data_IF_243625322416
#
_entry.id   IF_243625322416
#
_cell.length_a   1.000
_cell.length_b   1.000
_cell.length_c   1.000
_cell.angle_alpha   90.00
_cell.angle_beta   90.00
_cell.angle_gamma   90.00
#
_symmetry.space_group_name_H-M   'P 1'
#
loop_
_entity.id
_entity.type
_entity.pdbx_description
1 polymer ?
#
# COMPACT_ATOMS: atom_id res chain seq x y z
N UNK A 1 -9.03 -44.08 -18.56
CA UNK A 1 -8.30 -45.00 -17.83
C UNK A 1 -8.35 -44.04 -16.14
N UNK A 2 -9.04 -44.04 -15.32
CA UNK A 2 -9.14 -45.61 -14.37
C UNK A 2 -7.64 -45.03 -13.46
N UNK A 3 -7.96 -44.82 -12.16
CA UNK A 3 -8.63 -44.71 -11.27
C UNK A 3 -7.76 -43.63 -9.72
N UNK A 4 -8.15 -43.42 -8.87
CA UNK A 4 -9.54 -44.07 -8.07
C UNK A 4 -9.81 -42.69 -6.67
N UNK A 5 -11.04 -42.95 -6.58
CA UNK A 5 -12.03 -42.19 -5.53
C UNK A 5 -11.91 -43.02 -4.20
N UNK A 6 -11.11 -42.56 -2.84
CA UNK A 6 -11.23 -43.13 -1.48
C UNK A 6 -11.96 -42.49 -0.88
N UNK A 7 -13.11 -42.45 -0.89
CA UNK A 7 -14.37 -42.63 0.34
C UNK A 7 -13.58 -43.07 1.46
N UNK A 8 -13.57 -42.27 2.75
CA UNK A 8 -13.19 -43.20 4.15
C UNK A 8 -14.36 -42.30 4.91
N UNK A 9 -15.49 -43.31 5.10
CA UNK A 9 -16.72 -42.62 5.70
C UNK A 9 -16.36 -42.87 7.74
N UNK A 10 -17.08 -41.95 8.47
CA UNK A 10 -17.03 -41.86 10.22
C UNK A 10 -17.52 -43.07 10.56
N UNK A 11 -17.40 -43.10 12.03
CA UNK A 11 -17.78 -44.48 13.19
C UNK A 11 -17.25 -43.13 14.40
N UNK A 12 -18.66 -43.56 15.32
CA UNK A 12 -18.80 -42.51 16.05
C UNK A 12 -18.66 -42.59 17.64
N UNK A 13 -18.95 -41.52 18.64
CA UNK A 13 -19.49 -41.58 20.16
C UNK A 13 -18.25 -42.42 20.73
N UNK A 14 -17.94 -41.57 22.13
CA UNK A 14 -18.81 -41.40 23.47
C UNK A 14 -18.66 -40.12 24.70
N UNK A 15 -19.50 -40.24 25.00
CA UNK A 15 -19.75 -39.05 26.38
C UNK A 15 -18.74 -39.35 27.45
N UNK A 16 -18.14 -38.63 28.42
CA UNK A 16 -18.09 -38.63 29.98
C UNK A 16 -17.91 -37.12 30.32
N UNK A 17 -18.52 -37.29 31.72
CA UNK A 17 -19.22 -36.62 32.43
C UNK A 17 -18.16 -35.86 33.47
N UNK A 18 -18.40 -34.48 33.85
CA UNK A 18 -18.50 -34.16 34.94
C UNK A 18 -16.92 -33.23 34.92
N UNK A 19 -16.93 -31.60 35.17
CA UNK A 19 -17.94 -31.10 36.69
C UNK A 19 -16.95 -30.20 37.62
N UNK A 20 -16.54 -29.26 37.67
CA UNK A 20 -15.85 -28.67 38.56
C UNK A 20 -15.97 -26.91 37.97
N UNK A 21 -16.90 -26.59 39.10
CA UNK A 21 -17.03 -24.92 39.07
C UNK A 21 -16.20 -24.72 40.28
N UNK A 22 -14.80 -23.83 39.85
CA UNK A 22 -14.42 -23.25 40.97
C UNK A 22 -14.76 -21.69 40.37
N UNK A 23 -15.97 -21.22 41.37
CA UNK A 23 -15.94 -19.63 41.65
C UNK A 23 -15.26 -19.54 42.39
N UNK A 24 -14.25 -18.83 42.98
CA UNK A 24 -13.63 -18.05 43.34
C UNK A 24 -13.00 -16.77 43.33
N UNK A 25 -14.32 -15.47 43.94
CA UNK A 25 -14.34 -14.53 43.74
C UNK A 25 -12.86 -13.72 45.19
N UNK A 26 -12.41 -12.83 44.14
CA UNK A 26 -11.64 -11.88 44.94
C UNK A 26 -10.67 -11.22 44.39
N UNK A 27 -10.90 -9.86 43.64
CA UNK A 27 -10.18 -8.63 44.16
C UNK A 27 -8.96 -8.35 42.92
N UNK A 28 -9.70 -7.19 42.51
CA UNK A 28 -8.91 -5.73 42.08
C UNK A 28 -7.64 -6.11 41.33
N UNK A 29 -7.51 -6.32 40.33
CA UNK A 29 -6.27 -5.67 39.20
C UNK A 29 -7.22 -4.55 38.23
N UNK A 30 -7.83 -3.51 38.42
CA UNK A 30 -7.78 -2.36 37.26
C UNK A 30 -6.24 -2.32 36.73
N UNK A 31 -5.89 -2.59 35.84
CA UNK A 31 -5.07 -2.49 34.68
C UNK A 31 -4.53 -1.54 34.40
N UNK A 32 -3.11 -1.45 33.67
CA UNK A 32 -3.11 -0.89 32.56
C UNK A 32 -2.76 -1.87 31.70
N UNK A 33 -3.42 -2.72 31.17
CA UNK A 33 -3.40 -2.60 29.29
C UNK A 33 -3.02 -1.38 28.45
N UNK A 34 -1.62 -1.49 28.39
CA UNK A 34 -0.62 -0.89 27.61
C UNK A 34 -1.38 -0.68 25.76
N UNK A 35 -2.51 -0.98 25.93
CA UNK A 35 -2.85 -2.04 24.51
C UNK A 35 -3.64 -0.57 23.10
N UNK A 36 -3.08 0.58 23.68
CA UNK A 36 -3.63 1.57 22.52
C UNK A 36 -2.61 2.05 21.43
N UNK A 37 -0.95 1.99 21.84
CA UNK A 37 -0.08 2.25 21.19
C UNK A 37 0.47 0.81 20.06
N UNK A 38 -0.08 -0.22 20.20
CA UNK A 38 0.56 -1.39 19.16
C UNK A 38 -0.81 -1.37 17.81
N UNK A 39 -1.77 -1.14 17.76
CA UNK A 39 -3.02 -1.09 17.13
C UNK A 39 -2.51 0.51 16.63
N UNK A 40 -2.19 1.71 16.63
CA UNK A 40 -1.83 2.37 16.22
C UNK A 40 -0.29 2.47 15.38
N UNK A 41 0.39 1.40 15.40
CA UNK A 41 1.54 1.32 14.88
C UNK A 41 1.40 1.38 13.23
N UNK A 42 1.97 2.14 12.82
CA UNK A 42 2.51 2.72 11.17
C UNK A 42 4.11 1.87 10.60
N UNK A 43 4.14 1.83 9.69
CA UNK A 43 5.60 1.82 9.44
C UNK A 43 6.12 3.12 9.42
N UNK A 44 7.62 2.79 9.87
CA UNK A 44 8.42 4.45 9.59
C UNK A 44 8.49 4.83 8.92
N UNK A 45 8.91 6.61 8.53
CA UNK A 45 9.30 7.32 7.13
C UNK A 45 10.74 6.48 5.94
N UNK A 46 11.30 5.71 7.15
CA UNK A 46 12.26 5.00 6.05
C UNK A 46 12.04 3.65 5.52
N UNK A 47 10.85 3.02 6.37
CA UNK A 47 10.35 2.08 5.96
C UNK A 47 9.12 2.56 4.55
N UNK A 48 8.68 3.32 4.95
CA UNK A 48 7.80 4.06 3.93
C UNK A 48 8.22 4.77 2.56
N UNK A 49 9.67 5.08 2.36
CA UNK A 49 10.69 5.63 1.50
C UNK A 49 11.05 4.35 0.44
N UNK A 50 11.37 2.98 1.62
CA UNK A 50 11.67 2.09 0.56
C UNK A 50 10.19 1.30 0.25
N UNK A 51 9.19 2.01 0.60
CA UNK A 51 8.33 0.96 0.10
C UNK A 51 7.64 1.44 -1.14
N UNK A 52 7.56 2.52 -1.11
CA UNK A 52 7.67 3.92 -2.79
C UNK A 52 8.38 3.32 -3.25
N UNK A 53 10.18 3.51 -3.18
CA UNK A 53 10.83 2.64 -4.32
C UNK A 53 10.85 1.33 -5.20
N UNK A 54 10.06 0.05 -3.95
CA UNK A 54 9.58 -1.05 -4.04
C UNK A 54 7.87 -0.77 -5.19
N UNK A 55 7.33 -0.01 -5.13
CA UNK A 55 6.39 0.15 -5.92
C UNK A 55 6.39 0.74 -7.12
N UNK A 56 7.46 1.82 -7.14
CA UNK A 56 8.17 2.58 -8.29
C UNK A 56 8.74 1.04 -9.25
N UNK A 57 9.90 0.45 -8.58
CA UNK A 57 10.57 -0.85 -9.12
C UNK A 57 9.27 -1.60 -10.04
N UNK A 58 8.58 -1.62 -9.41
CA UNK A 58 7.90 -3.06 -9.81
C UNK A 58 6.78 -2.45 -11.14
N UNK A 59 6.32 -1.31 -11.10
CA UNK A 59 5.55 -0.31 -12.17
C UNK A 59 6.63 -0.10 -13.14
N UNK A 60 7.54 0.22 -13.08
CA UNK A 60 8.81 0.08 -14.42
C UNK A 60 8.93 -0.99 -14.72
N UNK A 61 9.17 -2.28 -14.18
CA UNK A 61 9.30 -3.72 -14.72
C UNK A 61 8.18 -4.12 -15.58
N UNK A 62 6.82 -3.47 -15.46
CA UNK A 62 6.04 -3.83 -16.22
C UNK A 62 5.61 -2.69 -17.34
N UNK A 63 6.94 -1.90 -17.48
CA UNK A 63 6.93 -1.40 -19.17
C UNK A 63 7.31 -2.11 -20.09
N UNK A 64 7.00 -1.85 -20.95
CA UNK A 64 7.50 -2.65 -22.31
C UNK A 64 8.77 -2.27 -22.47
N UNK A 65 9.28 -0.78 -22.29
CA UNK A 65 10.57 -0.24 -22.48
C UNK A 65 11.54 0.26 -21.24
N UNK A 66 12.28 -0.73 -20.90
CA UNK A 66 13.13 -0.24 -19.69
C UNK A 66 13.32 1.32 -19.09
N UNK A 67 12.90 2.42 -18.91
CA UNK A 67 13.44 3.85 -18.67
C UNK A 67 14.68 3.54 -17.91
N UNK A 68 15.33 4.48 -17.81
CA UNK A 68 16.34 5.09 -16.90
C UNK A 68 16.00 6.21 -15.83
N UNK A 69 15.93 6.11 -14.55
CA UNK A 69 15.51 7.30 -13.40
C UNK A 69 16.24 7.78 -13.36
N UNK A 70 15.53 9.37 -13.57
CA UNK A 70 16.49 10.35 -12.79
C UNK A 70 15.70 10.75 -11.55
N UNK A 71 16.19 10.69 -10.77
CA UNK A 71 15.62 11.36 -9.22
C UNK A 71 14.89 13.22 -9.36
N UNK A 72 13.77 13.13 -8.81
CA UNK A 72 12.87 14.07 -9.27
C UNK A 72 12.34 14.92 -7.94
N UNK A 73 12.41 13.93 -6.87
CA UNK A 73 11.84 14.34 -5.62
C UNK A 73 12.19 13.02 -4.61
N UNK A 74 12.41 13.33 -3.51
CA UNK A 74 11.98 12.28 -2.38
C UNK A 74 12.42 13.08 -1.57
N UNK A 75 11.30 13.51 -0.59
CA UNK A 75 10.86 14.10 0.62
C UNK A 75 9.86 13.61 1.46
N UNK A 76 9.55 14.14 2.72
CA UNK A 76 8.04 13.87 3.57
C UNK A 76 7.77 15.36 3.87
N UNK A 77 6.51 14.98 3.72
CA UNK A 77 5.88 16.51 4.48
C UNK A 77 4.59 16.21 5.07
N UNK A 78 4.09 16.98 6.48
CA UNK A 78 3.36 16.75 7.42
C UNK A 78 2.06 16.52 6.75
N UNK A 79 1.02 15.36 7.60
CA UNK A 79 0.00 15.58 6.79
C UNK A 79 -1.07 16.31 7.55
N UNK A 80 -1.42 17.68 6.79
CA UNK A 80 -1.81 18.26 7.41
C UNK A 80 -3.46 18.90 6.76
N UNK A 81 -3.76 17.72 5.72
CA UNK A 81 -4.96 17.87 4.98
C UNK A 81 -6.30 17.70 6.20
N UNK A 82 -7.01 18.78 5.90
CA UNK A 82 -8.45 18.63 6.98
C UNK A 82 -9.20 17.86 6.25
N UNK A 83 -8.98 17.27 5.56
CA UNK A 83 -9.89 15.91 5.04
C UNK A 83 -9.70 14.79 5.10
N UNK A 84 -7.91 14.73 6.07
CA UNK A 84 -7.35 13.46 6.63
C UNK A 84 -7.65 12.99 7.53
N UNK A 85 -8.57 13.89 8.33
CA UNK A 85 -9.28 13.52 9.94
C UNK A 85 -8.27 13.09 10.90
N UNK A 86 -7.18 13.02 10.80
CA UNK A 86 -6.16 12.20 11.50
C UNK A 86 -5.50 13.11 12.50
N UNK A 87 -4.37 12.91 13.56
CA UNK A 87 -3.70 13.17 14.60
C UNK A 87 -2.53 14.27 13.68
N UNK A 88 -1.83 15.49 14.32
CA UNK A 88 -0.37 15.75 14.20
C UNK A 88 0.50 15.23 14.04
N UNK A 89 1.38 15.68 13.08
CA UNK A 89 2.99 15.14 13.55
C UNK A 89 2.80 13.22 12.90
N UNK A 90 1.79 13.27 11.66
CA UNK A 90 2.01 11.97 10.66
C UNK A 90 2.76 12.95 9.46
N UNK A 91 3.66 12.18 8.89
CA UNK A 91 3.75 12.53 7.49
C UNK A 91 3.72 11.62 6.56
N UNK A 92 3.73 12.32 5.19
CA UNK A 92 3.59 11.73 3.75
C UNK A 92 4.98 11.54 3.34
N UNK A 93 5.27 10.65 3.10
CA UNK A 93 6.57 10.15 2.15
C UNK A 93 6.56 9.91 0.69
N UNK A 94 7.18 10.95 -0.19
CA UNK A 94 7.04 10.74 -1.83
C UNK A 94 8.31 11.04 -2.21
N UNK A 95 8.02 10.03 -3.35
CA UNK A 95 9.15 9.50 -3.96
C UNK A 95 9.01 9.81 -5.69
N UNK A 96 9.66 10.58 -6.43
CA UNK A 96 9.05 10.59 -7.87
C UNK A 96 10.20 10.91 -9.34
N UNK A 97 10.27 9.88 -9.96
CA UNK A 97 11.69 9.96 -11.12
C UNK A 97 10.54 10.43 -12.50
N UNK A 98 11.91 11.12 -13.15
CA UNK A 98 11.68 11.20 -14.69
C UNK A 98 11.48 10.00 -15.07
N UNK A 99 11.19 9.32 -16.07
CA UNK A 99 11.16 8.37 -17.16
C UNK A 99 11.76 8.64 -18.13
N UNK A 100 13.24 8.68 -18.33
CA UNK A 100 14.27 9.01 -19.27
C UNK A 100 14.40 7.88 -20.18
N UNK A 101 14.35 8.17 -21.30
CA UNK A 101 15.13 7.28 -22.28
C UNK A 101 13.60 6.47 -23.13
N UNK A 102 12.64 7.11 -22.71
CA UNK A 102 11.20 6.52 -23.41
C UNK A 102 11.00 7.72 -24.78
N UNK A 103 10.62 6.65 -25.83
CA UNK A 103 10.41 7.36 -27.42
C UNK A 103 8.59 8.22 -26.76
N UNK A 104 8.62 9.05 -26.74
CA UNK A 104 7.49 10.23 -26.54
C UNK A 104 6.08 9.57 -27.20
N UNK A 105 6.02 9.33 -28.62
CA UNK A 105 5.55 9.25 -29.71
C UNK A 105 4.60 7.43 -28.94
N UNK A 106 5.08 6.92 -28.15
CA UNK A 106 4.65 5.92 -27.64
C UNK A 106 4.42 5.87 -26.12
N UNK A 107 3.98 7.59 -25.46
CA UNK A 107 3.63 7.69 -23.99
C UNK A 107 1.96 7.09 -23.82
N UNK A 108 1.36 7.08 -24.79
CA UNK A 108 -0.08 6.22 -24.89
C UNK A 108 0.55 5.04 -24.37
N UNK A 109 1.16 3.97 -24.93
CA UNK A 109 1.31 2.43 -24.30
C UNK A 109 2.15 2.52 -23.59
N UNK A 110 2.73 3.66 -22.95
CA UNK A 110 3.73 3.49 -21.67
C UNK A 110 2.44 3.43 -20.41
N UNK A 111 1.55 4.75 -21.17
CA UNK A 111 0.75 5.02 -19.32
C UNK A 111 -0.27 3.78 -19.33
N UNK A 112 -0.78 3.07 -20.77
CA UNK A 112 -1.22 2.08 -20.54
C UNK A 112 -0.86 0.75 -19.90
N UNK A 113 0.17 0.57 -19.80
CA UNK A 113 0.93 -0.47 -19.15
C UNK A 113 1.17 -0.29 -17.82
N UNK A 114 1.56 1.25 -17.60
CA UNK A 114 1.26 1.13 -15.88
C UNK A 114 -0.08 1.19 -15.41
N UNK A 115 -0.98 1.68 -15.99
CA UNK A 115 -2.78 1.03 -15.67
C UNK A 115 -3.12 0.19 -15.49
N UNK A 116 -2.92 -0.84 -16.83
CA UNK A 116 -2.76 -2.07 -16.32
C UNK A 116 -2.26 -3.33 -15.42
N UNK A 117 -1.01 -2.66 -15.27
CA UNK A 117 -0.13 -3.65 -14.29
C UNK A 117 -1.13 -2.66 -12.65
N UNK A 118 -0.96 -1.67 -12.59
CA UNK A 118 -2.34 -1.42 -11.51
C UNK A 118 -3.14 -2.02 -11.15
N UNK A 119 -4.39 -2.10 -12.17
CA UNK A 119 -5.72 -2.54 -12.07
C UNK A 119 -5.25 -4.16 -11.79
N UNK A 120 -4.41 -4.58 -12.57
CA UNK A 120 -4.02 -6.19 -12.50
C UNK A 120 -3.64 -6.58 -11.22
N UNK A 121 -3.32 -5.49 -10.20
CA UNK A 121 -2.13 -5.89 -9.21
C UNK A 121 -2.53 -5.18 -7.81
N UNK A 122 -3.76 -4.89 -7.78
CA UNK A 122 -5.29 -4.41 -6.13
C UNK A 122 -4.83 -3.03 -6.53
N UNK A 123 -4.48 -2.56 -7.20
CA UNK A 123 -4.59 -0.86 -6.87
C UNK A 123 -6.38 -0.65 -7.82
N UNK A 124 -6.68 0.25 -6.93
CA UNK A 124 -8.03 1.41 -7.15
C UNK A 124 -7.62 2.26 -7.65
N UNK A 125 -8.22 2.74 -8.72
CA UNK A 125 -8.03 4.19 -9.88
C UNK A 125 -8.83 4.96 -8.90
N UNK A 126 -7.98 6.02 -9.18
CA UNK A 126 -8.84 7.38 -8.28
C UNK A 126 -8.79 8.21 -9.80
N UNK A 127 -7.80 8.59 -10.90
CA UNK A 127 -8.14 9.73 -11.96
C UNK A 127 -7.93 8.25 -12.97
N UNK A 128 -8.39 9.20 -14.00
CA UNK A 128 -7.92 8.27 -15.41
C UNK A 128 -8.48 9.46 -16.18
N UNK A 129 -7.01 10.28 -16.59
CA UNK A 129 -7.41 10.91 -18.10
C UNK A 129 -6.41 10.60 -19.18
N UNK A 130 -6.12 9.59 -19.56
CA UNK A 130 -5.29 8.73 -20.25
C UNK A 130 -5.75 8.99 -21.56
N UNK A 131 -6.94 9.46 -21.96
CA UNK A 131 -7.64 10.27 -23.13
C UNK A 131 -7.29 11.73 -23.34
N UNK A 132 -6.42 12.59 -22.38
CA UNK A 132 -6.01 13.43 -22.78
C UNK A 132 -4.57 13.79 -23.35
N UNK A 133 -4.33 15.24 -23.67
CA UNK A 133 -3.09 15.41 -24.16
C UNK A 133 -2.13 15.55 -23.27
N UNK A 134 -2.30 16.21 -21.93
CA UNK A 134 -1.47 15.83 -20.32
C UNK A 134 -1.96 14.28 -19.61
N UNK A 135 -1.44 13.38 -20.55
CA UNK A 135 -2.09 12.15 -19.86
C UNK A 135 -1.43 11.87 -18.67
N UNK A 136 -2.82 11.85 -17.44
CA UNK A 136 -2.52 11.29 -15.74
C UNK A 136 -3.08 10.49 -15.82
N UNK A 137 -2.44 9.55 -14.67
CA UNK A 137 -3.28 8.21 -13.73
C UNK A 137 -2.79 7.95 -12.59
N UNK A 138 -3.49 8.91 -11.52
CA UNK A 138 -3.41 7.95 -9.90
C UNK A 138 -4.43 6.98 -9.66
N UNK A 139 -3.78 6.22 -9.04
CA UNK A 139 -3.92 5.30 -8.17
C UNK A 139 -3.71 4.94 -6.44
N UNK A 140 -4.36 3.93 -6.13
CA UNK A 140 -4.42 3.90 -4.60
C UNK A 140 -4.03 2.00 -4.41
N UNK A 141 -3.14 1.59 -3.55
CA UNK A 141 -3.07 0.18 -3.42
C UNK A 141 -3.81 0.07 -2.60
N UNK A 142 -4.78 -0.91 -2.59
CA UNK A 142 -5.93 -1.56 -2.05
C UNK A 142 -5.30 -2.16 -0.40
N UNK A 143 -3.83 -2.69 -0.58
CA UNK A 143 -3.36 -3.46 0.42
C UNK A 143 -2.73 -2.37 1.14
N UNK A 144 -1.80 -1.50 0.90
CA UNK A 144 -1.01 -1.01 2.10
C UNK A 144 -1.15 0.28 1.68
N UNK A 145 -2.30 1.02 0.92
CA UNK A 145 -2.71 2.68 1.05
C UNK A 145 -1.73 3.27 0.43
N UNK A 146 -0.54 3.09 -0.45
CA UNK A 146 0.35 3.70 -1.47
C UNK A 146 -0.37 4.31 -2.30
N UNK A 147 -0.31 5.70 -2.70
CA UNK A 147 -0.67 6.02 -4.33
C UNK A 147 0.69 6.19 -5.08
N UNK A 148 0.12 6.07 -6.40
CA UNK A 148 0.94 5.75 -7.31
C UNK A 148 0.66 7.23 -8.67
N UNK A 149 1.35 7.54 -9.13
CA UNK A 149 0.47 8.13 -10.06
C UNK A 149 1.66 8.20 -11.50
N UNK A 150 1.24 8.65 -12.90
CA UNK A 150 2.23 8.75 -14.14
C UNK A 150 1.64 10.24 -14.56
N UNK A 151 2.31 10.86 -14.97
CA UNK A 151 2.01 11.82 -15.67
C UNK A 151 2.48 12.44 -16.80
N UNK A 152 2.04 12.96 -17.74
CA UNK A 152 2.85 13.39 -19.19
C UNK A 152 2.79 14.59 -19.21
N UNK A 153 4.73 15.47 -19.33
CA UNK A 153 4.87 17.07 -19.22
C UNK A 153 4.36 17.42 -20.40
N UNK A 154 4.33 18.77 -20.13
CA UNK A 154 4.17 19.54 -21.64
C UNK A 154 5.01 19.70 -22.59
N UNK A 155 5.93 18.61 -22.05
CA UNK A 155 7.07 18.60 -23.41
C UNK A 155 7.24 17.02 -23.83
N UNK A 156 6.50 16.53 -23.02
CA UNK A 156 5.81 14.84 -23.38
C UNK A 156 7.25 13.93 -22.35
N UNK A 157 7.58 14.45 -21.80
CA UNK A 157 8.37 13.43 -20.60
C UNK A 157 7.64 13.09 -19.67
N UNK A 158 7.94 11.94 -19.54
CA UNK A 158 6.82 10.95 -18.13
C UNK A 158 7.29 10.88 -16.84
N UNK A 159 6.69 11.15 -16.13
CA UNK A 159 7.01 11.01 -14.80
C UNK A 159 6.25 10.08 -13.94
N UNK A 160 6.92 9.30 -13.16
CA UNK A 160 6.79 8.16 -12.22
C UNK A 160 6.38 8.29 -10.96
N UNK A 161 5.31 8.68 -9.42
CA UNK A 161 5.59 9.33 -8.43
C UNK A 161 4.74 7.52 -7.40
N UNK A 162 5.22 7.96 -6.26
CA UNK A 162 4.77 7.35 -5.41
C UNK A 162 4.86 7.90 -4.17
N UNK A 163 3.33 8.15 -3.38
CA UNK A 163 3.49 8.37 -2.25
C UNK A 163 2.91 7.27 -0.92
N UNK A 164 3.45 7.25 0.43
CA UNK A 164 2.78 6.44 1.26
C UNK A 164 1.23 6.77 1.90
N UNK A 165 0.65 6.13 2.56
CA UNK A 165 -0.30 6.79 3.47
C UNK A 165 0.48 7.58 4.65
N UNK A 166 -0.12 8.87 5.29
CA UNK A 166 0.07 9.67 6.38
C UNK A 166 0.91 8.31 7.52
N UNK A 167 1.92 8.22 7.79
CA UNK A 167 3.09 7.17 8.73
C UNK A 167 3.39 8.08 9.82
N UNK A 168 3.58 7.74 11.09
CA UNK A 168 4.58 8.35 11.91
C UNK A 168 5.88 8.19 11.73
N UNK A 169 6.43 9.16 11.98
CA UNK A 169 7.95 9.35 11.80
C UNK A 169 9.41 8.23 11.88
N UNK A 170 8.92 7.43 13.08
CA UNK A 170 9.29 6.43 14.06
C UNK A 170 8.42 4.53 13.81
N UNK A 171 7.31 5.84 13.09
CA UNK A 171 5.79 3.76 13.44
C UNK A 171 5.55 3.95 14.13
N UNK A 172 5.39 4.70 15.67
CA UNK A 172 4.36 5.24 16.69
C UNK A 172 4.19 6.15 16.91
N UNK A 173 3.02 6.07 17.28
CA UNK A 173 2.48 7.90 18.02
C UNK A 173 3.20 8.07 18.83
N UNK A 174 3.22 9.57 19.31
CA UNK A 174 4.12 9.72 20.77
C UNK A 174 3.23 9.90 21.75
N UNK A 175 4.09 9.69 22.63
CA UNK A 175 3.25 8.78 24.02
C UNK A 175 2.71 10.28 24.15
N UNK A 176 1.66 10.09 24.76
CA UNK A 176 0.62 11.38 25.72
C UNK A 176 0.81 11.55 26.82
#
# INVERSE_FOLDING_TARGET
MIRAVVLLACLLVLAACGGERNDDGGRNGTEPSSGTGEHMRTMTEAQARQRAQEHIDRAVAALPVKPTLTLQRDDSAECVDPTDDGPRGRYEVGKTYWLDGLPKHRNAEFVDALFDYWVGHGFRVLTDWRAKDDRFVSVENNDDAFRMSVTESVEGDLSLGASSPCVWPDGVPPST
#
